data_IF_216496806315
#
_entry.id   IF_216496806315
#
_cell.length_a   1.000
_cell.length_b   1.000
_cell.length_c   1.000
_cell.angle_alpha   90.00
_cell.angle_beta   90.00
_cell.angle_gamma   90.00
#
_symmetry.space_group_name_H-M   'P 1'
#
loop_
_entity.id
_entity.type
_entity.pdbx_description
1 polymer ?
#
# COMPACT_ATOMS: atom_id res chain seq x y z
N UNK A 1 -8.57 -22.21 -9.29
CA UNK A 1 -7.58 -21.04 -9.38
C UNK A 1 -7.49 -20.30 -7.67
N UNK A 2 -6.41 -20.42 -7.44
CA UNK A 2 -6.07 -19.82 -6.13
C UNK A 2 -5.21 -18.87 -5.92
N UNK A 3 -5.22 -17.65 -6.54
CA UNK A 3 -3.88 -16.93 -5.74
C UNK A 3 -4.10 -16.76 -4.41
N UNK A 4 -3.29 -17.54 -3.62
CA UNK A 4 -3.15 -17.02 -2.46
C UNK A 4 -2.66 -15.83 -1.60
N UNK A 5 -3.40 -15.26 -0.37
CA UNK A 5 -3.36 -13.96 -0.09
C UNK A 5 -1.96 -13.75 0.49
N UNK A 6 -0.51 -14.72 0.13
CA UNK A 6 0.84 -14.26 0.52
C UNK A 6 1.08 -13.68 -0.39
N UNK A 7 1.10 -14.25 -1.76
CA UNK A 7 1.47 -13.75 -3.06
C UNK A 7 0.94 -12.05 -3.21
N UNK A 8 -0.19 -11.84 -2.89
CA UNK A 8 -0.36 -10.35 -2.79
C UNK A 8 -0.11 -9.55 -2.14
N UNK A 9 0.39 -10.25 -0.66
CA UNK A 9 1.01 -9.21 0.57
C UNK A 9 2.57 -9.16 -0.38
N UNK A 10 3.23 -10.06 -1.04
CA UNK A 10 4.66 -9.58 -1.05
C UNK A 10 4.69 -9.17 -2.29
N UNK A 11 3.38 -9.00 -3.40
CA UNK A 11 3.00 -8.28 -4.69
C UNK A 11 3.17 -6.63 -4.29
N UNK A 12 2.44 -6.36 -3.32
CA UNK A 12 2.15 -5.08 -2.40
C UNK A 12 3.54 -4.73 -1.42
N UNK A 13 3.88 -5.52 -1.59
CA UNK A 13 5.30 -5.04 -0.67
C UNK A 13 6.43 -4.67 -1.67
N UNK A 14 6.67 -5.74 -2.69
CA UNK A 14 7.47 -5.09 -3.88
C UNK A 14 7.28 -3.99 -4.73
N UNK A 15 5.96 -3.88 -5.25
CA UNK A 15 5.54 -2.35 -5.18
C UNK A 15 6.28 -1.31 -4.53
N UNK A 16 5.79 -1.49 -3.18
CA UNK A 16 5.90 -0.37 -2.10
C UNK A 16 7.87 -0.23 -2.57
N UNK A 17 8.60 -1.17 -2.10
CA UNK A 17 9.76 -0.97 -1.78
C UNK A 17 10.67 -0.63 -3.38
N UNK A 18 9.97 -0.65 -4.84
CA UNK A 18 10.13 -0.07 -6.04
C UNK A 18 10.28 1.60 -5.99
N UNK A 19 8.93 1.81 -5.28
CA UNK A 19 8.85 3.03 -5.25
C UNK A 19 9.49 3.88 -4.24
N UNK A 20 9.95 3.44 -2.68
CA UNK A 20 10.39 3.61 -1.86
C UNK A 20 9.23 3.90 -0.94
N UNK A 21 8.50 5.12 -1.38
CA UNK A 21 7.02 5.47 -0.98
C UNK A 21 5.94 4.89 -1.90
N UNK A 22 4.83 4.77 -1.92
CA UNK A 22 3.78 4.21 -2.54
C UNK A 22 2.05 4.70 -2.36
N UNK A 23 1.67 5.82 -2.73
CA UNK A 23 0.17 5.85 -1.96
C UNK A 23 -0.63 4.63 -2.39
N UNK A 24 -2.13 4.51 -1.41
CA UNK A 24 -3.18 4.12 -2.13
C UNK A 24 -3.42 3.45 -3.25
N UNK A 25 -3.66 4.96 -3.76
CA UNK A 25 -3.93 5.57 -5.41
C UNK A 25 -2.75 4.59 -6.05
N UNK A 26 -1.65 4.92 -6.23
CA UNK A 26 -0.02 4.19 -6.95
C UNK A 26 -0.39 2.52 -6.49
N UNK A 27 -0.79 2.18 -5.49
CA UNK A 27 -1.05 0.37 -5.38
C UNK A 27 -1.80 -0.31 -5.98
N UNK A 28 -3.12 0.60 -5.90
CA UNK A 28 -4.36 0.36 -6.55
C UNK A 28 -4.30 0.26 -8.19
N UNK A 29 -3.34 1.08 -8.77
CA UNK A 29 -2.87 1.50 -10.13
C UNK A 29 -2.11 0.68 -10.48
N UNK A 30 -1.20 -0.08 -9.86
CA UNK A 30 -0.17 -1.14 -10.02
C UNK A 30 -0.97 -2.61 -10.19
N UNK A 31 -1.85 -2.11 -9.71
CA UNK A 31 -2.81 -3.99 -9.48
C UNK A 31 -4.27 -3.73 -10.48
N UNK A 32 -3.70 -2.71 -11.26
CA UNK A 32 -5.42 -2.15 -11.83
C UNK A 32 -5.84 -3.64 -12.32
N UNK A 33 -7.48 -4.10 -12.52
CA UNK A 33 -7.99 -5.30 -13.26
C UNK A 33 -7.34 -6.42 -12.15
N UNK A 34 -6.58 -6.31 -11.93
CA UNK A 34 -5.81 -8.13 -10.60
C UNK A 34 -6.85 -7.74 -9.69
N UNK A 35 -6.94 -7.17 -8.85
CA UNK A 35 -7.34 -7.35 -7.42
C UNK A 35 -8.09 -5.91 -7.17
N UNK A 36 -9.57 -6.60 -6.99
CA UNK A 36 -10.50 -5.42 -6.28
C UNK A 36 -10.24 -4.42 -5.20
N UNK A 37 -10.30 -3.11 -5.14
CA UNK A 37 -9.80 -2.08 -4.08
C UNK A 37 -10.18 -2.42 -2.91
N UNK A 38 -11.06 -2.84 -2.26
CA UNK A 38 -11.10 -3.61 -1.02
C UNK A 38 -10.17 -4.30 -0.74
N UNK A 39 -9.75 -5.40 -1.28
CA UNK A 39 -8.94 -6.62 -0.83
C UNK A 39 -7.51 -6.28 -1.11
N UNK A 40 -6.87 -5.06 -1.79
CA UNK A 40 -5.55 -4.29 -1.66
C UNK A 40 -5.59 -3.29 -0.12
N UNK A 41 -6.78 -2.63 0.07
CA UNK A 41 -7.07 -2.01 1.37
C UNK A 41 -6.99 -3.27 2.59
N UNK A 42 -7.32 -4.28 2.75
CA UNK A 42 -7.60 -5.35 3.48
C UNK A 42 -5.83 -5.63 3.99
N UNK A 43 -5.60 -5.76 3.17
CA UNK A 43 -4.22 -6.25 2.59
C UNK A 43 -3.35 -5.18 3.08
N UNK A 44 -3.51 -4.46 2.59
CA UNK A 44 -2.59 -3.16 3.43
C UNK A 44 -2.47 -3.09 4.90
N UNK A 45 -3.54 -2.61 5.55
CA UNK A 45 -4.32 -2.86 6.90
C UNK A 45 -3.24 -4.16 7.27
N UNK A 46 -3.89 -5.46 7.06
CA UNK A 46 -2.69 -6.42 7.37
C UNK A 46 -0.97 -6.53 7.62
N UNK A 47 -0.51 -6.15 6.58
CA UNK A 47 0.58 -5.55 6.17
C UNK A 47 1.53 -4.79 7.68
N UNK A 48 0.47 -3.79 7.68
CA UNK A 48 1.20 -2.86 8.76
C UNK A 48 1.02 -3.47 10.10
N UNK A 49 -0.55 -4.08 10.09
CA UNK A 49 -0.48 -4.66 11.68
C UNK A 49 0.58 -5.54 11.68
N UNK A 50 1.30 -6.42 11.00
CA UNK A 50 2.32 -7.26 10.97
C UNK A 50 3.50 -6.61 11.16
N UNK A 51 4.11 -5.63 11.00
CA UNK A 51 4.91 -4.68 10.71
C UNK A 51 5.62 -4.99 9.52
N UNK A 52 5.15 -5.14 8.51
CA UNK A 52 6.06 -5.32 7.38
C UNK A 52 6.15 -4.01 6.26
N UNK A 53 4.87 -3.22 6.67
CA UNK A 53 4.97 -1.80 5.80
C UNK A 53 4.64 -0.91 7.02
N UNK A 54 4.94 0.56 7.18
CA UNK A 54 4.49 1.77 7.73
C UNK A 54 3.69 2.63 6.93
N UNK A 55 2.98 2.93 7.56
CA UNK A 55 1.83 3.60 6.97
C UNK A 55 1.89 5.34 7.47
N UNK A 56 2.43 6.53 6.80
CA UNK A 56 2.47 7.88 7.43
C UNK A 56 1.14 8.61 6.62
N UNK A 57 1.19 9.57 7.24
CA UNK A 57 0.91 10.84 6.88
C UNK A 57 2.00 11.65 6.44
N UNK A 58 1.68 12.04 4.50
CA UNK A 58 2.50 13.39 4.25
C UNK A 58 1.58 14.13 3.58
N UNK A 59 2.07 15.47 4.11
CA UNK A 59 1.63 16.42 3.19
C UNK A 59 1.97 17.59 4.63
N UNK A 60 1.44 18.74 3.91
CA UNK A 60 1.51 20.57 4.42
C UNK A 60 0.73 20.79 5.41
N UNK A 61 1.06 20.87 6.88
CA UNK A 61 -0.19 21.13 8.12
C UNK A 61 -1.03 22.11 7.48
N UNK A 62 -0.77 23.51 6.57
CA UNK A 62 -1.69 24.66 6.05
C UNK A 62 -2.79 24.48 4.95
N UNK A 63 -1.83 23.28 4.33
CA UNK A 63 -3.09 22.44 3.56
C UNK A 63 -3.34 21.22 3.20
N UNK A 64 -4.59 20.72 4.24
CA UNK A 64 -5.06 19.54 4.82
C UNK A 64 -5.42 19.14 3.34
N UNK A 65 -5.75 19.45 1.89
CA UNK A 65 -6.26 18.94 0.62
C UNK A 65 -4.56 17.99 0.13
N UNK A 66 -3.96 18.18 0.64
CA UNK A 66 -2.58 18.03 -0.07
C UNK A 66 -1.93 16.55 1.27
N UNK A 67 -2.65 16.18 2.30
CA UNK A 67 -2.53 15.74 2.73
C UNK A 67 -2.87 14.04 2.39
N UNK A 68 -1.97 13.34 2.25
CA UNK A 68 -2.36 11.59 1.70
C UNK A 68 -1.43 10.37 2.28
N UNK A 69 -2.02 9.41 2.47
CA UNK A 69 -2.03 8.16 3.27
C UNK A 69 -0.94 7.52 2.17
N UNK A 70 0.78 7.35 2.50
CA UNK A 70 1.50 6.61 2.01
C UNK A 70 1.86 5.79 2.51
N UNK A 71 2.57 4.45 1.79
CA UNK A 71 3.16 3.24 2.76
C UNK A 71 4.79 3.48 2.04
N UNK A 72 5.50 2.82 3.23
CA UNK A 72 6.92 2.39 3.06
C UNK A 72 6.93 1.30 3.66
N UNK A 73 8.49 0.42 2.96
CA UNK A 73 8.68 -1.11 3.86
C UNK A 73 9.86 -0.48 5.08
N UNK A 74 10.06 -0.90 5.68
CA UNK A 74 10.71 -1.37 7.33
C UNK A 74 11.90 -1.53 7.20
N UNK A 75 12.77 -2.36 5.67
CA UNK A 75 14.07 -1.93 5.91
C UNK A 75 14.41 -0.85 5.86
#
# INVERSE_FOLDING_TARGET
MSSSPALLEEEIISIIRRMNYASQADIVLALKYRVPPDDIIKCLSTLVRKKKIKKMCVGTRDRPETMRIVYTTFD
#
